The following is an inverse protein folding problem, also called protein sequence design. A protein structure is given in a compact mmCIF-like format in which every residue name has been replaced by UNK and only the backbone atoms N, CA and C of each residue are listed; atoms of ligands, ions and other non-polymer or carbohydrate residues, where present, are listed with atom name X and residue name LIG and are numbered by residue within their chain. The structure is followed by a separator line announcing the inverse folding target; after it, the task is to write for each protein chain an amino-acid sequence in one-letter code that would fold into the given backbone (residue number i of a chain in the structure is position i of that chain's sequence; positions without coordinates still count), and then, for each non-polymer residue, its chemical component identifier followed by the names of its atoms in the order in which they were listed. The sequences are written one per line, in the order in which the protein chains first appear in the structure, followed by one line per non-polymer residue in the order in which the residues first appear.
data_IF_577976601145
#
_entry.id   IF_577976601145
#
_cell.length_a   1.000
_cell.length_b   1.000
_cell.length_c   1.000
_cell.angle_alpha   90.00
_cell.angle_beta   90.00
_cell.angle_gamma   90.00
#
_symmetry.space_group_name_H-M   'P 1'
#
loop_
_entity.id
_entity.type
_entity.pdbx_description
1 polymer ?
2 non-polymer ?
3 water ?
#
# COMPACT_ATOMS: atom_id res chain seq x y z
N UNK A 2 9.60 -2.67 -30.11
CA UNK A 2 9.05 -3.49 -29.05
C UNK A 2 8.42 -2.63 -27.96
N UNK A 3 7.50 -3.22 -27.21
CA UNK A 3 6.76 -2.48 -26.19
C UNK A 3 6.75 -3.24 -24.86
N UNK A 4 7.20 -2.59 -23.80
CA UNK A 4 7.33 -3.24 -22.51
C UNK A 4 6.01 -3.82 -22.02
N UNK A 5 6.07 -4.96 -21.35
CA UNK A 5 4.91 -5.53 -20.71
C UNK A 5 4.43 -4.52 -19.68
N UNK A 6 3.12 -4.34 -19.59
CA UNK A 6 2.55 -3.45 -18.58
C UNK A 6 1.69 -4.23 -17.61
N UNK A 7 2.13 -4.31 -16.34
CA UNK A 7 1.40 -5.07 -15.33
C UNK A 7 -0.07 -4.68 -15.31
N UNK A 8 -0.93 -5.67 -15.14
CA UNK A 8 -2.36 -5.43 -15.11
C UNK A 8 -2.94 -5.98 -13.82
N UNK A 9 -4.15 -5.57 -13.50
CA UNK A 9 -4.81 -6.02 -12.28
C UNK A 9 -4.82 -7.54 -12.25
N UNK A 10 -4.31 -8.12 -11.16
CA UNK A 10 -4.32 -9.56 -11.00
C UNK A 10 -3.03 -10.26 -11.41
N UNK A 11 -2.19 -9.58 -12.19
CA UNK A 11 -0.95 -10.16 -12.65
C UNK A 11 -0.02 -10.48 -11.48
N UNK A 12 0.77 -11.53 -11.64
CA UNK A 12 1.85 -11.84 -10.71
C UNK A 12 3.17 -11.53 -11.40
N UNK A 13 3.97 -10.67 -10.80
CA UNK A 13 5.17 -10.15 -11.45
C UNK A 13 6.41 -10.37 -10.61
N UNK A 14 7.57 -10.43 -11.27
CA UNK A 14 8.85 -10.48 -10.56
C UNK A 14 9.47 -9.09 -10.55
N UNK A 15 10.11 -8.73 -9.45
CA UNK A 15 10.58 -7.37 -9.27
C UNK A 15 11.91 -7.33 -8.49
N UNK A 16 12.39 -6.15 -8.15
CA UNK A 16 13.54 -6.02 -7.26
C UNK A 16 13.15 -5.07 -6.11
N UNK A 17 13.10 -5.60 -4.89
CA UNK A 17 12.69 -4.84 -3.72
C UNK A 17 13.89 -4.20 -3.03
N UNK A 25 18.31 -12.13 -1.82
CA UNK A 25 18.65 -13.52 -2.13
C UNK A 25 17.40 -14.29 -2.55
N UNK A 26 16.24 -13.88 -2.05
CA UNK A 26 14.99 -14.53 -2.40
C UNK A 26 14.50 -13.98 -3.73
N UNK A 27 15.28 -13.05 -4.28
CA UNK A 27 14.97 -12.48 -5.57
C UNK A 27 14.38 -11.10 -5.46
N UNK A 28 14.22 -10.60 -4.23
CA UNK A 28 13.62 -9.28 -4.06
C UNK A 28 12.28 -9.43 -4.76
N UNK A 29 11.41 -10.16 -4.08
CA UNK A 29 10.46 -11.12 -4.64
C UNK A 29 9.36 -10.67 -5.60
N UNK A 30 8.55 -11.64 -6.05
CA UNK A 30 7.36 -11.40 -6.86
C UNK A 30 6.29 -10.68 -6.06
N UNK A 31 5.32 -10.13 -6.77
CA UNK A 31 4.21 -9.45 -6.14
C UNK A 31 2.97 -9.67 -6.97
N UNK A 32 1.79 -9.45 -6.37
CA UNK A 32 0.55 -9.52 -7.14
C UNK A 32 0.01 -8.12 -7.32
N UNK A 33 -0.31 -7.77 -8.57
CA UNK A 33 -0.64 -6.40 -8.94
C UNK A 33 -2.11 -6.09 -8.77
N UNK A 34 -2.41 -5.13 -7.89
CA UNK A 34 -3.79 -4.74 -7.61
C UNK A 34 -4.27 -3.51 -8.39
N UNK A 35 -3.38 -2.89 -9.15
CA UNK A 35 -3.75 -1.70 -9.93
C UNK A 35 -4.22 -2.07 -11.33
N UNK A 36 -5.11 -1.25 -11.91
CA UNK A 36 -5.61 -1.49 -13.27
C UNK A 36 -4.55 -1.11 -14.30
N UNK A 37 -4.67 -1.65 -15.51
CA UNK A 37 -3.66 -1.46 -16.54
C UNK A 37 -3.32 0.02 -16.72
N UNK A 38 -4.35 0.81 -16.94
CA UNK A 38 -4.19 2.24 -17.19
C UNK A 38 -3.28 2.89 -16.17
N UNK A 39 -3.68 2.87 -14.90
CA UNK A 39 -2.88 3.52 -13.87
C UNK A 39 -1.43 3.09 -13.96
N UNK A 40 -1.22 1.78 -13.98
CA UNK A 40 0.13 1.24 -14.14
C UNK A 40 0.80 1.84 -15.37
N UNK A 41 0.09 1.83 -16.49
CA UNK A 41 0.62 2.32 -17.74
C UNK A 41 0.98 3.80 -17.71
N UNK A 42 0.00 4.63 -17.37
CA UNK A 42 0.19 6.07 -17.38
C UNK A 42 1.21 6.52 -16.32
N UNK A 43 1.09 5.96 -15.13
CA UNK A 43 1.91 6.39 -14.00
C UNK A 43 3.32 5.81 -14.01
N UNK A 44 3.44 4.57 -14.47
CA UNK A 44 4.71 3.87 -14.38
C UNK A 44 4.91 3.43 -12.94
N UNK A 45 3.79 3.27 -12.25
CA UNK A 45 3.75 2.78 -10.88
C UNK A 45 2.50 1.94 -10.70
N UNK A 46 2.53 1.07 -9.69
CA UNK A 46 1.37 0.21 -9.44
C UNK A 46 1.23 -0.11 -7.96
N UNK A 47 0.04 -0.54 -7.59
CA UNK A 47 -0.21 -1.08 -6.26
C UNK A 47 -0.18 -2.61 -6.31
N UNK A 48 0.62 -3.21 -5.44
CA UNK A 48 0.79 -4.65 -5.41
C UNK A 48 1.07 -5.08 -3.99
N UNK A 49 0.90 -6.37 -3.72
CA UNK A 49 1.31 -6.92 -2.43
C UNK A 49 2.37 -7.98 -2.68
N UNK A 50 3.35 -8.05 -1.78
CA UNK A 50 4.48 -8.97 -1.90
C UNK A 50 4.08 -10.43 -1.67
N UNK A 51 4.75 -11.35 -2.34
CA UNK A 51 4.50 -12.78 -2.17
C UNK A 51 5.73 -13.47 -1.61
N UNK A 52 5.53 -14.53 -0.85
CA UNK A 52 6.64 -15.31 -0.34
C UNK A 52 6.29 -16.80 -0.27
N UNK A 53 7.30 -17.65 -0.38
CA UNK A 53 7.10 -19.09 -0.26
C UNK A 53 6.93 -19.50 1.20
N UNK A 54 7.61 -18.77 2.07
CA UNK A 54 7.45 -18.97 3.50
C UNK A 54 6.04 -18.58 3.92
N UNK A 55 5.53 -19.25 4.95
CA UNK A 55 4.25 -18.86 5.52
C UNK A 55 4.26 -19.03 7.03
N UNK A 56 3.81 -18.01 7.75
CA UNK A 56 3.66 -18.11 9.20
C UNK A 56 2.23 -18.45 9.63
N UNK A 57 1.32 -18.53 8.66
CA UNK A 57 -0.08 -18.77 8.94
C UNK A 57 -0.81 -17.57 9.54
N UNK A 58 -0.44 -16.37 9.10
CA UNK A 58 -0.99 -15.14 9.66
C UNK A 58 -2.30 -14.67 9.02
N UNK A 59 -3.07 -13.83 9.74
CA UNK A 59 -4.43 -13.45 9.38
C UNK A 59 -4.56 -12.83 8.00
N UNK A 60 -3.53 -12.13 7.55
CA UNK A 60 -3.57 -11.45 6.26
C UNK A 60 -2.94 -12.22 5.12
N UNK A 61 -2.47 -13.43 5.40
CA UNK A 61 -1.94 -14.30 4.36
C UNK A 61 -3.05 -14.75 3.41
N UNK A 62 -2.72 -14.84 2.12
CA UNK A 62 -3.64 -15.43 1.15
C UNK A 62 -2.91 -16.43 0.27
N UNK A 63 -3.34 -17.69 0.35
CA UNK A 63 -2.72 -18.74 -0.43
C UNK A 63 -2.96 -18.53 -1.92
N UNK A 64 -1.89 -18.61 -2.69
CA UNK A 64 -1.98 -18.66 -4.14
C UNK A 64 -1.56 -20.07 -4.55
N UNK A 65 -2.48 -20.82 -5.15
CA UNK A 65 -2.23 -22.22 -5.44
C UNK A 65 -1.62 -22.41 -6.81
N UNK A 66 -0.37 -22.89 -6.82
CA UNK A 66 0.33 -23.12 -8.07
C UNK A 66 0.28 -24.57 -8.52
N UNK A 67 0.58 -24.79 -9.79
CA UNK A 67 0.64 -26.14 -10.35
C UNK A 67 1.64 -27.00 -9.58
N UNK A 68 2.91 -26.64 -9.69
CA UNK A 68 4.00 -27.39 -9.05
C UNK A 68 4.08 -27.14 -7.54
N UNK A 69 4.02 -25.88 -7.13
CA UNK A 69 4.18 -25.51 -5.73
C UNK A 69 3.11 -24.52 -5.29
N UNK A 70 3.21 -24.05 -4.05
CA UNK A 70 2.25 -23.08 -3.52
C UNK A 70 2.94 -21.95 -2.77
N UNK A 71 2.24 -20.82 -2.66
CA UNK A 71 2.80 -19.63 -2.06
C UNK A 71 1.75 -18.75 -1.43
N UNK A 72 2.19 -17.61 -0.89
CA UNK A 72 1.28 -16.73 -0.18
C UNK A 72 1.51 -15.25 -0.48
N UNK A 73 0.43 -14.52 -0.68
CA UNK A 73 0.50 -13.06 -0.84
C UNK A 73 0.15 -12.41 0.48
N UNK A 74 0.88 -11.35 0.83
CA UNK A 74 0.64 -10.69 2.11
C UNK A 74 -0.18 -9.44 1.88
N UNK A 75 -1.44 -9.50 2.31
CA UNK A 75 -2.44 -8.51 1.91
C UNK A 75 -2.36 -7.20 2.68
N UNK A 76 -1.76 -7.24 3.86
CA UNK A 76 -1.64 -6.04 4.69
C UNK A 76 -0.47 -5.19 4.21
N UNK A 77 0.43 -5.81 3.47
CA UNK A 77 1.70 -5.21 3.07
C UNK A 77 1.68 -4.46 1.74
N UNK A 78 0.48 -4.24 1.21
CA UNK A 78 0.31 -3.60 -0.08
C UNK A 78 1.10 -2.31 -0.16
N UNK A 79 1.67 -2.05 -1.33
CA UNK A 79 2.51 -0.87 -1.51
C UNK A 79 2.55 -0.38 -2.96
N UNK A 80 2.91 0.89 -3.11
CA UNK A 80 3.10 1.50 -4.40
C UNK A 80 4.59 1.46 -4.71
N UNK A 81 4.95 0.83 -5.82
CA UNK A 81 6.33 0.77 -6.24
C UNK A 81 6.41 1.20 -7.69
N UNK A 82 7.58 1.61 -8.14
CA UNK A 82 7.68 2.09 -9.51
C UNK A 82 8.24 0.95 -10.32
N UNK A 83 7.36 0.35 -11.13
CA UNK A 83 7.71 -0.89 -11.80
C UNK A 83 8.55 -0.69 -13.06
N UNK A 84 8.19 0.30 -13.87
CA UNK A 84 8.97 0.57 -15.07
C UNK A 84 10.44 0.63 -14.67
N UNK A 85 10.77 1.61 -13.84
CA UNK A 85 12.14 1.78 -13.35
C UNK A 85 12.65 0.53 -12.66
N UNK A 86 11.81 -0.12 -11.86
CA UNK A 86 12.25 -1.27 -11.06
C UNK A 86 12.21 -2.59 -11.83
N UNK A 87 11.83 -2.50 -13.11
CA UNK A 87 11.94 -3.64 -14.01
C UNK A 87 11.06 -4.85 -13.72
N UNK A 88 9.75 -4.62 -13.65
CA UNK A 88 8.81 -5.70 -13.43
C UNK A 88 8.67 -6.60 -14.66
N UNK A 89 8.40 -7.88 -14.42
CA UNK A 89 8.11 -8.84 -15.50
C UNK A 89 7.01 -9.78 -15.06
N UNK A 90 6.31 -10.37 -16.02
CA UNK A 90 5.09 -11.12 -15.71
C UNK A 90 5.38 -12.61 -15.46
N UNK A 91 5.14 -13.05 -14.23
CA UNK A 91 5.35 -14.45 -13.88
C UNK A 91 4.09 -15.31 -14.05
N UNK A 92 2.96 -14.67 -14.28
CA UNK A 92 1.71 -15.40 -14.42
C UNK A 92 0.54 -14.55 -13.94
N UNK A 93 -0.61 -15.18 -13.72
CA UNK A 93 -1.78 -14.45 -13.24
C UNK A 93 -2.52 -15.23 -12.15
N UNK A 94 -2.92 -14.52 -11.09
CA UNK A 94 -3.65 -15.14 -10.00
C UNK A 94 -5.08 -15.45 -10.43
N UNK A 95 -5.69 -16.43 -9.77
CA UNK A 95 -7.06 -16.80 -10.05
C UNK A 95 -8.01 -15.69 -9.62
N UNK A 96 -9.16 -15.58 -10.29
CA UNK A 96 -10.16 -14.57 -9.94
C UNK A 96 -10.48 -14.58 -8.45
N UNK A 97 -10.59 -15.77 -7.86
CA UNK A 97 -10.90 -15.90 -6.45
C UNK A 97 -9.72 -15.42 -5.60
N UNK A 98 -8.52 -15.79 -6.01
CA UNK A 98 -7.29 -15.38 -5.33
C UNK A 98 -7.25 -13.86 -5.21
N UNK A 99 -7.19 -13.19 -6.35
CA UNK A 99 -7.20 -11.74 -6.40
C UNK A 99 -8.31 -11.16 -5.53
N UNK A 100 -9.51 -11.71 -5.66
CA UNK A 100 -10.65 -11.24 -4.89
C UNK A 100 -10.38 -11.35 -3.39
N UNK A 101 -9.94 -12.54 -2.97
CA UNK A 101 -9.66 -12.78 -1.56
C UNK A 101 -8.67 -11.74 -1.02
N UNK A 102 -7.67 -11.41 -1.82
CA UNK A 102 -6.71 -10.38 -1.46
C UNK A 102 -7.43 -9.07 -1.12
N UNK A 103 -8.12 -8.51 -2.12
CA UNK A 103 -8.80 -7.24 -1.96
C UNK A 103 -9.63 -7.18 -0.67
N UNK A 104 -10.41 -8.23 -0.41
CA UNK A 104 -11.23 -8.28 0.79
C UNK A 104 -10.37 -8.04 2.04
N UNK A 105 -9.30 -8.82 2.17
CA UNK A 105 -8.39 -8.67 3.30
C UNK A 105 -7.94 -7.22 3.46
N UNK A 106 -7.77 -6.53 2.34
CA UNK A 106 -7.36 -5.13 2.35
C UNK A 106 -8.42 -4.23 2.97
N UNK A 107 -9.65 -4.31 2.45
CA UNK A 107 -10.73 -3.50 3.00
C UNK A 107 -11.11 -3.96 4.40
N UNK A 108 -10.74 -5.19 4.72
CA UNK A 108 -10.85 -5.67 6.09
C UNK A 108 -9.90 -4.88 6.96
N UNK A 109 -8.75 -4.54 6.39
CA UNK A 109 -7.76 -3.72 7.06
C UNK A 109 -8.16 -2.26 7.04
N UNK A 110 -8.89 -1.86 6.00
CA UNK A 110 -9.31 -0.46 5.86
C UNK A 110 -10.78 -0.33 5.46
N UNK A 111 -11.53 0.46 6.22
CA UNK A 111 -12.94 0.66 5.93
C UNK A 111 -13.22 1.14 4.52
N UNK B 2 7.16 4.74 30.25
CA UNK B 2 6.70 5.69 29.25
C UNK B 2 6.05 4.96 28.09
N UNK B 3 4.96 5.52 27.58
CA UNK B 3 4.14 4.84 26.58
C UNK B 3 4.28 5.49 25.20
N UNK B 4 4.86 4.73 24.26
CA UNK B 4 5.07 5.21 22.91
C UNK B 4 3.75 5.54 22.22
N UNK B 5 3.80 6.48 21.28
CA UNK B 5 2.63 6.84 20.49
C UNK B 5 2.38 5.74 19.47
N UNK B 6 1.15 5.23 19.44
CA UNK B 6 0.77 4.22 18.47
C UNK B 6 -0.29 4.77 17.54
N UNK B 7 0.06 5.00 16.27
CA UNK B 7 -0.85 5.64 15.33
C UNK B 7 -2.23 4.97 15.27
N UNK B 8 -3.27 5.79 15.13
CA UNK B 8 -4.62 5.30 15.02
C UNK B 8 -5.17 5.73 13.66
N UNK B 9 -6.19 5.04 13.16
CA UNK B 9 -6.75 5.36 11.86
C UNK B 9 -7.14 6.83 11.80
N UNK B 10 -6.65 7.53 10.79
CA UNK B 10 -6.94 8.95 10.63
C UNK B 10 -5.82 9.87 11.07
N UNK B 11 -4.93 9.38 11.92
CA UNK B 11 -3.81 10.18 12.38
C UNK B 11 -2.91 10.62 11.23
N UNK B 12 -2.46 11.87 11.29
CA UNK B 12 -1.44 12.35 10.38
C UNK B 12 -0.11 12.30 11.12
N UNK B 13 0.85 11.57 10.59
CA UNK B 13 2.12 11.39 11.28
C UNK B 13 3.30 11.91 10.47
N UNK B 14 4.39 12.19 11.18
CA UNK B 14 5.65 12.49 10.53
C UNK B 14 6.60 11.33 10.81
N UNK B 15 7.40 11.00 9.82
CA UNK B 15 8.32 9.88 9.95
C UNK B 15 9.34 10.03 8.83
N UNK B 16 10.31 9.12 8.79
CA UNK B 16 11.38 9.19 7.80
C UNK B 16 11.11 8.22 6.65
N UNK B 17 11.50 8.59 5.44
CA UNK B 17 11.41 7.69 4.30
C UNK B 17 12.80 7.25 3.83
N UNK B 25 20.82 12.19 6.80
CA UNK B 25 20.09 11.81 5.60
C UNK B 25 18.84 12.67 5.42
N UNK B 26 18.02 12.75 6.46
CA UNK B 26 16.82 13.56 6.43
C UNK B 26 15.84 13.16 5.32
N UNK B 27 15.26 11.97 5.45
CA UNK B 27 14.25 11.50 4.51
C UNK B 27 12.84 11.56 5.07
N UNK B 28 12.63 12.33 6.12
CA UNK B 28 11.36 12.31 6.86
C UNK B 28 10.29 13.27 6.36
N UNK B 29 9.12 12.72 6.04
CA UNK B 29 7.98 13.54 5.63
C UNK B 29 6.68 13.04 6.27
N UNK B 30 5.56 13.77 6.05
CA UNK B 30 4.26 13.44 6.64
C UNK B 30 3.50 12.33 5.93
N UNK B 31 2.62 11.67 6.67
CA UNK B 31 1.66 10.73 6.09
C UNK B 31 0.44 10.57 6.98
N UNK B 32 -0.52 9.76 6.54
CA UNK B 32 -1.75 9.55 7.29
C UNK B 32 -2.14 8.08 7.34
N UNK B 33 -2.49 7.60 8.53
CA UNK B 33 -2.71 6.17 8.76
C UNK B 33 -4.11 5.70 8.36
N UNK B 34 -4.15 4.72 7.46
CA UNK B 34 -5.41 4.06 7.10
C UNK B 34 -5.64 2.74 7.83
N UNK B 35 -4.66 2.31 8.63
CA UNK B 35 -4.75 1.01 9.30
C UNK B 35 -5.18 1.18 10.75
N UNK B 36 -6.17 0.38 11.18
CA UNK B 36 -6.80 0.46 12.50
C UNK B 36 -5.78 0.30 13.64
N UNK B 37 -6.12 0.86 14.79
CA UNK B 37 -5.20 0.94 15.92
C UNK B 37 -4.55 -0.39 16.30
N UNK B 38 -5.37 -1.44 16.39
CA UNK B 38 -4.88 -2.75 16.77
C UNK B 38 -3.79 -3.25 15.83
N UNK B 39 -4.10 -3.24 14.53
CA UNK B 39 -3.12 -3.70 13.57
C UNK B 39 -1.82 -2.94 13.73
N UNK B 40 -1.91 -1.61 13.70
CA UNK B 40 -0.74 -0.78 13.88
C UNK B 40 0.05 -1.20 15.11
N UNK B 41 -0.69 -1.49 16.19
CA UNK B 41 -0.07 -1.81 17.46
C UNK B 41 0.73 -3.11 17.48
N UNK B 42 0.08 -4.21 17.09
CA UNK B 42 0.70 -5.53 17.16
C UNK B 42 1.86 -5.69 16.20
N UNK B 43 1.69 -5.21 14.97
CA UNK B 43 2.68 -5.43 13.92
C UNK B 43 3.77 -4.36 13.89
N UNK B 44 3.56 -3.27 14.61
CA UNK B 44 4.48 -2.14 14.50
C UNK B 44 4.55 -1.69 13.06
N UNK B 45 3.49 -1.96 12.32
CA UNK B 45 3.37 -1.55 10.92
C UNK B 45 2.05 -0.81 10.76
N UNK B 46 1.89 -0.08 9.67
CA UNK B 46 0.61 0.52 9.36
C UNK B 46 0.48 0.82 7.88
N UNK B 47 -0.75 0.95 7.41
CA UNK B 47 -1.03 1.40 6.06
C UNK B 47 -1.22 2.90 6.10
N UNK B 48 -0.61 3.60 5.16
CA UNK B 48 -0.68 5.05 5.15
C UNK B 48 -0.45 5.58 3.73
N UNK B 49 -0.83 6.83 3.50
CA UNK B 49 -0.50 7.52 2.26
C UNK B 49 0.32 8.76 2.58
N UNK B 50 1.30 9.07 1.73
CA UNK B 50 2.20 10.21 1.94
C UNK B 50 1.52 11.53 1.63
N UNK B 51 1.86 12.57 2.38
CA UNK B 51 1.35 13.90 2.12
C UNK B 51 2.48 14.85 1.77
N UNK B 52 2.17 15.91 1.04
CA UNK B 52 3.18 16.91 0.70
C UNK B 52 2.53 18.27 0.49
N UNK B 53 3.34 19.32 0.61
CA UNK B 53 2.87 20.69 0.39
C UNK B 53 2.63 20.93 -1.09
N UNK B 54 3.45 20.29 -1.92
CA UNK B 54 3.36 20.45 -3.38
C UNK B 54 2.15 19.72 -3.96
N UNK B 55 1.33 20.45 -4.70
CA UNK B 55 0.19 19.86 -5.37
C UNK B 55 0.33 20.03 -6.88
N UNK B 56 0.48 18.92 -7.59
CA UNK B 56 0.58 18.95 -9.04
C UNK B 56 -0.78 18.70 -9.66
N UNK B 57 -1.79 18.47 -8.81
CA UNK B 57 -3.15 18.26 -9.26
C UNK B 57 -3.45 16.91 -9.90
N UNK B 58 -2.98 15.84 -9.29
CA UNK B 58 -3.30 14.50 -9.77
C UNK B 58 -4.70 14.08 -9.31
N UNK B 59 -5.38 13.25 -10.11
CA UNK B 59 -6.74 12.82 -9.80
C UNK B 59 -6.87 12.22 -8.40
N UNK B 60 -5.83 11.50 -7.97
CA UNK B 60 -5.89 10.76 -6.71
C UNK B 60 -5.43 11.59 -5.52
N UNK B 61 -5.09 12.85 -5.76
CA UNK B 61 -4.73 13.75 -4.68
C UNK B 61 -5.96 14.01 -3.83
N UNK B 62 -5.77 14.12 -2.53
CA UNK B 62 -6.82 14.56 -1.63
C UNK B 62 -6.31 15.76 -0.85
N UNK B 63 -6.93 16.91 -1.09
CA UNK B 63 -6.54 18.12 -0.40
C UNK B 63 -6.78 17.93 1.08
N UNK B 64 -5.82 18.36 1.88
CA UNK B 64 -6.02 18.41 3.32
C UNK B 64 -6.15 19.87 3.74
N UNK B 65 -7.26 20.22 4.38
CA UNK B 65 -7.47 21.60 4.80
C UNK B 65 -6.95 21.78 6.21
N UNK B 66 -5.86 22.53 6.34
CA UNK B 66 -5.25 22.79 7.63
C UNK B 66 -5.58 24.16 8.16
N UNK B 67 -5.30 24.38 9.43
CA UNK B 67 -5.44 25.69 10.05
C UNK B 67 -4.59 26.73 9.34
N UNK B 68 -3.27 26.60 9.46
CA UNK B 68 -2.33 27.58 8.92
C UNK B 68 -1.99 27.32 7.47
N UNK B 69 -1.21 26.27 7.23
CA UNK B 69 -0.83 25.89 5.87
C UNK B 69 -1.84 24.91 5.30
N UNK B 70 -1.57 24.45 4.07
CA UNK B 70 -2.39 23.43 3.45
C UNK B 70 -1.55 22.52 2.56
N UNK B 71 -2.04 21.31 2.32
CA UNK B 71 -1.26 20.31 1.62
C UNK B 71 -2.12 19.25 0.97
N UNK B 72 -1.45 18.22 0.44
CA UNK B 72 -2.15 17.17 -0.29
C UNK B 72 -1.68 15.78 0.13
N UNK B 73 -2.62 14.85 0.21
CA UNK B 73 -2.32 13.46 0.52
C UNK B 73 -2.57 12.60 -0.71
N UNK B 74 -1.57 11.82 -1.12
CA UNK B 74 -1.67 11.09 -2.38
C UNK B 74 -2.21 9.69 -2.14
N UNK B 75 -3.44 9.45 -2.59
CA UNK B 75 -4.18 8.24 -2.22
C UNK B 75 -3.89 7.03 -3.09
N UNK B 76 -3.27 7.25 -4.24
CA UNK B 76 -2.92 6.14 -5.12
C UNK B 76 -1.67 5.47 -4.58
N UNK B 77 -1.01 6.17 -3.66
CA UNK B 77 0.31 5.83 -3.16
C UNK B 77 0.40 5.00 -1.88
N UNK B 78 -0.74 4.49 -1.41
CA UNK B 78 -0.80 3.75 -0.16
C UNK B 78 0.32 2.71 -0.11
N UNK B 79 0.95 2.61 1.06
CA UNK B 79 2.12 1.77 1.25
C UNK B 79 2.17 1.30 2.69
N UNK B 80 2.72 0.11 2.88
CA UNK B 80 2.94 -0.40 4.23
C UNK B 80 4.32 0.05 4.71
N UNK B 81 4.37 0.61 5.91
CA UNK B 81 5.61 1.07 6.49
C UNK B 81 5.68 0.62 7.93
N UNK B 82 6.87 0.56 8.50
CA UNK B 82 6.98 0.20 9.90
C UNK B 82 7.18 1.49 10.67
N UNK B 83 6.14 1.92 11.36
CA UNK B 83 6.14 3.23 11.98
C UNK B 83 7.01 3.18 13.22
N UNK B 84 6.87 2.10 13.98
CA UNK B 84 7.57 1.94 15.24
C UNK B 84 9.07 2.11 15.06
N UNK B 85 9.67 1.17 14.35
CA UNK B 85 11.11 1.22 14.10
C UNK B 85 11.49 2.54 13.44
N UNK B 86 10.54 3.16 12.76
CA UNK B 86 10.84 4.34 11.95
C UNK B 86 10.62 5.67 12.67
N UNK B 87 10.27 5.61 13.94
CA UNK B 87 10.10 6.81 14.74
C UNK B 87 8.99 7.70 14.20
N UNK B 88 7.79 7.14 14.09
CA UNK B 88 6.64 7.90 13.65
C UNK B 88 6.07 8.71 14.81
N UNK B 89 5.74 9.97 14.56
CA UNK B 89 5.12 10.82 15.59
C UNK B 89 3.87 11.52 15.06
N UNK B 90 3.05 12.02 15.97
CA UNK B 90 1.73 12.53 15.62
C UNK B 90 1.76 14.03 15.33
N UNK B 91 1.48 14.39 14.08
CA UNK B 91 1.38 15.80 13.69
C UNK B 91 -0.06 16.31 13.68
N UNK B 92 -1.02 15.43 13.93
CA UNK B 92 -2.43 15.79 13.93
C UNK B 92 -3.35 14.67 13.48
N UNK B 93 -4.61 14.99 13.24
CA UNK B 93 -5.58 14.01 12.76
C UNK B 93 -6.51 14.61 11.71
N UNK B 94 -6.74 13.86 10.63
CA UNK B 94 -7.59 14.34 9.55
C UNK B 94 -9.07 14.24 9.88
N UNK B 95 -9.86 15.14 9.30
CA UNK B 95 -11.31 15.12 9.49
C UNK B 95 -11.88 13.88 8.83
N UNK B 96 -12.92 13.29 9.44
CA UNK B 96 -13.50 12.05 8.91
C UNK B 96 -13.82 12.20 7.43
N UNK B 97 -14.13 13.42 7.00
CA UNK B 97 -14.33 13.69 5.58
C UNK B 97 -13.10 13.30 4.77
N UNK B 98 -12.00 13.99 5.02
CA UNK B 98 -10.75 13.73 4.30
C UNK B 98 -10.42 12.24 4.33
N UNK B 99 -10.51 11.64 5.50
CA UNK B 99 -10.25 10.21 5.66
C UNK B 99 -11.05 9.40 4.64
N UNK B 100 -12.32 9.76 4.46
CA UNK B 100 -13.19 8.99 3.60
C UNK B 100 -12.98 9.28 2.11
N UNK B 101 -12.71 10.54 1.78
CA UNK B 101 -12.35 10.89 0.42
C UNK B 101 -11.17 10.03 0.01
N UNK B 102 -10.18 9.95 0.89
CA UNK B 102 -9.03 9.09 0.67
C UNK B 102 -9.47 7.70 0.25
N UNK B 103 -10.05 6.97 1.20
CA UNK B 103 -10.46 5.59 0.97
C UNK B 103 -11.25 5.42 -0.32
N UNK B 104 -12.24 6.30 -0.51
CA UNK B 104 -13.14 6.18 -1.65
C UNK B 104 -12.36 5.98 -2.94
N UNK B 105 -11.33 6.80 -3.11
CA UNK B 105 -10.35 6.61 -4.19
C UNK B 105 -9.73 5.22 -4.13
N UNK B 106 -9.03 4.97 -3.05
CA UNK B 106 -8.25 3.74 -2.91
C UNK B 106 -9.15 2.57 -3.28
N UNK B 107 -10.42 2.71 -2.95
CA UNK B 107 -11.41 1.75 -3.41
C UNK B 107 -11.56 1.82 -4.93
N UNK B 108 -11.51 3.03 -5.47
CA UNK B 108 -11.60 3.21 -6.92
C UNK B 108 -10.49 2.44 -7.63
N UNK B 109 -9.24 2.66 -7.22
CA UNK B 109 -8.11 1.92 -7.77
C UNK B 109 -8.25 0.41 -7.56
N UNK B 110 -8.96 0.04 -6.49
CA UNK B 110 -9.08 -1.36 -6.10
C UNK B 110 -10.55 -1.75 -5.88
N UNK B 111 -11.16 -1.20 -4.83
CA UNK B 111 -12.55 -1.48 -4.53
C UNK B 111 -12.79 -2.82 -3.86
N UNK B 112 -14.07 -3.14 -3.65
CA UNK B 112 -14.45 -4.45 -3.15
C UNK B 112 -14.42 -5.45 -4.29
X LIG C 1 15.07 -3.61 -22.64
#
# INVERSE_FOLDING_TARGET
MVSRYVPDMGDLIWVDFDPTKGSAQAGHRPAVVLSPFMYNNKTGMCLCVPCTTQSKGYPFEVVLSGQERDGVALADQVKSIAWRARGATKKGTVAPEELQLIKAKINVLIGLSHHHHHH
MVSRYVPDMGDLIWVDFDPTKGSAQAGHRPAVVLSPFMYNNKTGMCLCVPCTTQSKGYPFEVVLSGQERDGVALADQVKSIAWRARGATKKGTVAPEELQLIKAKINVLIGLSHHHHHH
NA NA
#
